data_IF_778516639844
#
_entry.id   IF_778516639844
#
_cell.length_a   1.000
_cell.length_b   1.000
_cell.length_c   1.000
_cell.angle_alpha   90.00
_cell.angle_beta   90.00
_cell.angle_gamma   90.00
#
_symmetry.space_group_name_H-M   'P 1'
#
loop_
_entity.id
_entity.type
_entity.pdbx_description
1 polymer ?
#
# COMPACT_ATOMS: atom_id res chain seq x y z
N UNK A 1 7.72 -20.79 -0.20
CA UNK A 1 6.91 -19.75 -1.62
C UNK A 1 5.97 -20.21 -1.13
N UNK A 2 4.85 -19.33 0.02
CA UNK A 2 3.91 -19.44 0.16
C UNK A 2 2.85 -18.37 -0.31
N UNK A 3 2.17 -18.57 -1.35
CA UNK A 3 1.53 -17.16 -1.92
C UNK A 3 0.67 -16.35 -0.77
N UNK A 4 0.53 -14.75 -0.55
CA UNK A 4 -0.34 -14.53 0.10
C UNK A 4 -2.11 -14.99 -0.12
N UNK A 5 -2.78 -15.46 1.39
CA UNK A 5 -3.57 -15.56 1.21
C UNK A 5 -4.87 -14.86 0.86
N UNK A 6 -6.11 -14.91 0.10
CA UNK A 6 -6.99 -13.79 0.67
C UNK A 6 -7.47 -13.25 1.60
N UNK A 7 -7.94 -12.60 2.28
CA UNK A 7 -7.92 -11.17 1.63
C UNK A 7 -6.96 -10.62 1.50
N UNK A 8 -5.80 -10.77 1.82
CA UNK A 8 -4.48 -10.22 1.88
C UNK A 8 -3.88 -10.22 0.24
N UNK A 9 -4.00 -10.85 -0.30
CA UNK A 9 -3.53 -11.00 -1.56
C UNK A 9 -3.98 -9.53 -2.48
N UNK A 10 -5.56 -9.81 -2.78
CA UNK A 10 -5.96 -8.44 -3.07
C UNK A 10 -5.93 -7.16 -2.88
N UNK A 11 -5.80 -6.95 -0.82
CA UNK A 11 -5.59 -6.01 -0.72
C UNK A 11 -3.98 -5.28 -1.13
N UNK A 12 -3.14 -6.19 -1.06
CA UNK A 12 -1.70 -5.70 -1.29
C UNK A 12 -1.86 -5.21 -2.80
N UNK A 13 -2.50 -6.05 -3.84
CA UNK A 13 -2.52 -5.59 -5.28
C UNK A 13 -3.40 -4.44 -5.78
N UNK A 14 -4.19 -4.15 -4.81
CA UNK A 14 -5.18 -2.98 -4.84
C UNK A 14 -4.33 -2.13 -4.27
N UNK A 15 -3.32 -1.73 -3.19
CA UNK A 15 -2.47 -0.96 -2.87
C UNK A 15 -1.45 -0.53 -3.37
N UNK A 16 -0.92 -1.65 -4.19
CA UNK A 16 -0.10 -1.81 -5.42
C UNK A 16 -0.35 -0.40 -6.76
N UNK A 17 -1.96 -1.02 -6.95
CA UNK A 17 -2.37 -0.29 -8.02
C UNK A 17 -2.84 1.41 -7.75
N UNK A 18 -3.34 1.51 -6.90
CA UNK A 18 -3.43 2.92 -5.92
C UNK A 18 -2.48 3.69 -6.03
N UNK A 19 -1.16 2.98 -5.79
CA UNK A 19 0.29 4.01 -5.29
C UNK A 19 0.51 4.25 -6.79
N UNK A 20 0.58 3.30 -7.45
CA UNK A 20 0.75 3.80 -9.10
C UNK A 20 -0.50 4.49 -10.01
N UNK A 21 -1.25 4.89 -9.53
CA UNK A 21 -2.07 5.50 -9.83
C UNK A 21 -1.76 7.42 -9.48
N UNK A 22 -1.29 7.11 -8.10
CA UNK A 22 -1.37 8.43 -7.47
C UNK A 22 -0.15 9.08 -7.71
N UNK A 23 1.01 8.36 -8.05
CA UNK A 23 2.17 8.45 -8.47
C UNK A 23 2.09 9.49 -10.04
N UNK A 24 1.46 8.68 -11.03
CA UNK A 24 1.25 8.67 -12.09
C UNK A 24 0.33 10.29 -12.02
N UNK A 25 -0.12 10.74 -11.21
CA UNK A 25 -1.45 11.88 -10.97
C UNK A 25 -0.21 13.55 -10.28
N UNK A 26 0.41 12.71 -9.62
CA UNK A 26 1.35 13.20 -8.74
C UNK A 26 2.12 14.03 -9.94
N UNK A 27 2.91 13.30 -10.55
CA UNK A 27 3.62 13.11 -11.94
C UNK A 27 3.31 14.43 -12.90
N UNK A 28 2.17 13.89 -13.76
CA UNK A 28 1.49 14.51 -14.17
C UNK A 28 1.04 16.11 -14.08
N UNK A 29 0.37 16.37 -13.11
CA UNK A 29 0.05 17.16 -12.24
C UNK A 29 1.13 18.33 -11.53
N UNK A 30 2.31 17.85 -11.56
CA UNK A 30 3.67 18.36 -10.63
C UNK A 30 3.07 18.58 -8.99
N UNK A 31 2.31 18.04 -8.60
CA UNK A 31 1.98 18.41 -7.59
C UNK A 31 2.39 17.94 -6.33
N UNK A 32 3.27 16.93 -6.65
CA UNK A 32 4.04 16.34 -5.29
C UNK A 32 5.59 16.37 -5.90
N UNK A 33 6.12 16.64 -4.17
CA UNK A 33 7.71 16.82 -4.31
C UNK A 33 8.27 15.60 -4.60
N UNK A 34 9.80 15.91 -5.10
CA UNK A 34 10.42 14.09 -5.55
C UNK A 34 10.19 13.20 -3.90
N UNK A 35 10.58 13.95 -2.74
CA UNK A 35 10.58 13.43 -1.83
C UNK A 35 9.26 12.80 -1.63
N UNK A 36 8.14 12.93 -1.73
CA UNK A 36 6.53 12.35 -1.35
C UNK A 36 6.50 11.14 -2.29
N UNK A 37 7.42 11.44 -3.86
CA UNK A 37 7.37 10.22 -4.52
C UNK A 37 8.50 9.15 -4.00
N UNK A 38 9.43 9.89 -3.51
CA UNK A 38 10.23 8.68 -3.33
C UNK A 38 9.52 8.12 -1.96
N UNK A 39 9.38 8.46 -1.22
CA UNK A 39 8.44 7.35 0.33
C UNK A 39 6.73 6.96 0.06
N UNK A 40 6.83 7.15 -1.32
CA UNK A 40 5.53 6.60 -2.03
C UNK A 40 5.98 5.45 -2.11
N UNK A 41 6.90 5.30 -2.76
CA UNK A 41 7.58 4.10 -3.32
C UNK A 41 8.34 3.68 -2.34
N UNK A 42 8.68 3.79 -1.58
CA UNK A 42 9.45 2.95 -0.17
C UNK A 42 8.03 2.40 0.89
N UNK A 43 6.70 3.03 0.32
CA UNK A 43 5.52 2.59 1.13
C UNK A 43 5.29 1.17 0.71
N UNK A 44 5.63 0.72 -1.00
CA UNK A 44 5.00 -0.14 -1.45
C UNK A 44 6.07 -1.32 -2.18
N UNK A 45 7.35 -0.55 -1.99
CA UNK A 45 8.52 -1.74 -3.05
C UNK A 45 7.99 -3.11 -2.58
N UNK A 46 8.20 -3.47 -0.96
CA UNK A 46 8.45 -4.63 -0.30
C UNK A 46 6.70 -5.67 -0.62
N UNK A 47 6.07 -4.76 -1.00
CA UNK A 47 5.10 -5.41 -1.15
C UNK A 47 4.96 -6.81 -2.25
N UNK A 48 5.36 -6.53 -3.38
CA UNK A 48 5.87 -7.68 -4.48
C UNK A 48 6.55 -8.91 -3.73
N UNK A 49 7.81 -8.43 -3.15
CA UNK A 49 8.45 -9.65 -2.37
C UNK A 49 7.61 -10.58 -0.99
N UNK A 50 6.71 -9.61 -0.36
CA UNK A 50 5.99 -10.16 0.47
C UNK A 50 4.35 -11.51 0.22
N UNK A 51 4.26 -10.93 -0.89
CA UNK A 51 3.54 -11.46 -1.81
C UNK A 51 3.97 -12.50 -2.05
N UNK A 52 4.76 -12.94 -2.38
CA UNK A 52 5.76 -14.23 -3.24
C UNK A 52 6.43 -15.35 -1.83
N UNK A 53 6.45 -14.59 -0.49
CA UNK A 53 7.20 -14.56 0.60
C UNK A 53 5.82 -15.02 1.91
N UNK A 54 4.82 -14.92 1.75
CA UNK A 54 3.80 -14.36 2.85
C UNK A 54 4.06 -15.31 3.95
N UNK A 55 4.71 -16.40 4.31
CA UNK A 55 5.10 -17.36 5.48
C UNK A 55 6.18 -15.89 6.46
N UNK A 56 6.82 -15.00 5.54
CA UNK A 56 8.16 -13.83 6.33
C UNK A 56 7.35 -13.01 6.28
N UNK A 57 5.79 -12.49 5.97
CA UNK A 57 5.22 -11.60 5.89
C UNK A 57 4.69 -10.51 7.62
N UNK A 58 4.72 -9.87 7.98
CA UNK A 58 4.38 -9.22 9.39
C UNK A 58 3.43 -8.71 8.52
N UNK A 59 2.56 -8.70 8.53
CA UNK A 59 0.80 -7.63 8.15
C UNK A 59 1.34 -6.38 8.75
N UNK A 60 0.96 -6.16 10.19
CA UNK A 60 1.24 -5.23 11.29
C UNK A 60 2.23 -4.50 10.63
N UNK A 61 3.44 -5.19 10.19
CA UNK A 61 4.88 -3.91 10.21
C UNK A 61 4.36 -4.17 8.54
N UNK A 62 3.79 -4.14 7.63
CA UNK A 62 3.45 -4.00 5.96
C UNK A 62 2.35 -2.53 6.22
N UNK A 63 1.55 -2.94 7.76
CA UNK A 63 0.69 -1.40 7.23
C UNK A 63 1.09 -0.38 7.96
N UNK A 64 2.13 -0.37 8.86
CA UNK A 64 2.78 0.46 9.51
C UNK A 64 3.75 1.76 8.27
N UNK A 65 3.94 1.08 7.47
CA UNK A 65 5.07 1.50 6.27
C UNK A 65 3.58 2.42 5.38
N UNK A 66 2.23 1.71 5.35
CA UNK A 66 1.70 2.45 5.04
C UNK A 66 1.00 3.15 4.79
N UNK A 67 0.87 3.52 6.81
CA UNK A 67 0.17 4.53 7.38
C UNK A 67 1.20 5.23 7.21
N UNK A 68 2.69 5.01 7.64
CA UNK A 68 3.71 5.99 7.75
C UNK A 68 3.58 7.01 6.97
N UNK A 69 3.09 6.83 5.60
CA UNK A 69 3.02 7.64 4.41
C UNK A 69 1.94 8.02 4.18
N UNK A 70 1.19 7.28 4.60
CA UNK A 70 -1.09 8.63 4.74
C UNK A 70 -0.35 9.28 5.87
N UNK A 71 0.40 9.33 7.06
CA UNK A 71 0.67 10.30 8.14
C UNK A 71 1.24 10.97 7.76
N UNK A 72 2.15 11.32 6.76
CA UNK A 72 3.47 12.32 6.25
C UNK A 72 2.95 13.20 5.23
N UNK A 73 1.90 12.21 4.19
CA UNK A 73 1.64 12.94 2.79
C UNK A 73 0.14 13.66 3.09
N UNK A 74 -0.41 12.80 3.70
CA UNK A 74 -2.13 12.65 3.60
C UNK A 74 -3.09 13.68 4.20
N UNK A 75 -2.46 14.65 4.12
CA UNK A 75 -3.14 15.76 5.14
C UNK A 75 -4.20 15.52 6.05
N UNK A 76 -3.58 14.27 6.84
CA UNK A 76 -4.78 13.76 7.77
C UNK A 76 -5.85 12.48 7.12
N UNK A 77 -5.72 12.61 5.77
CA UNK A 77 -6.71 11.54 5.12
C UNK A 77 -5.87 10.02 5.48
N UNK A 78 -6.09 8.75 5.50
CA UNK A 78 -5.61 7.76 5.31
C UNK A 78 -5.80 7.24 3.74
N UNK A 79 -4.76 6.93 2.78
CA UNK A 79 -5.39 6.52 1.52
C UNK A 79 -4.68 4.82 1.36
N UNK A 80 -3.13 5.06 1.41
CA UNK A 80 -2.74 3.61 1.13
C UNK A 80 -3.11 2.47 2.28
N UNK A 81 -3.15 2.78 3.56
CA UNK A 81 -3.51 1.93 4.69
C UNK A 81 -5.27 1.81 4.90
N UNK A 82 -5.96 2.93 4.04
CA UNK A 82 -7.02 2.78 3.70
C UNK A 82 -7.69 2.06 3.31
N UNK A 83 -6.95 2.07 1.96
CA UNK A 83 -6.99 1.10 0.68
C UNK A 83 -6.62 -0.13 0.86
N UNK A 84 -5.65 -0.78 1.83
CA UNK A 84 -5.20 -2.07 2.24
C UNK A 84 -6.87 -2.51 3.49
N UNK A 85 -6.91 -1.82 4.36
CA UNK A 85 -7.84 -2.24 5.13
C UNK A 85 -9.41 -2.30 4.91
N UNK A 86 -9.75 -1.49 3.90
CA UNK A 86 -10.77 -1.62 3.71
C UNK A 86 -10.89 -3.11 2.51
N UNK A 87 -10.27 -3.33 1.98
CA UNK A 87 -10.25 -4.87 1.46
C UNK A 87 -10.04 -5.50 1.84
N UNK A 88 -9.46 -5.85 3.02
CA UNK A 88 -9.29 -7.02 3.85
C UNK A 88 -10.67 -6.52 4.62
N UNK A 89 -11.66 -5.97 5.33
CA UNK A 89 -12.96 -5.88 5.51
C UNK A 89 -13.32 -6.25 4.84
N UNK A 90 -13.58 -6.18 3.53
CA UNK A 90 -14.77 -6.50 2.82
C UNK A 90 -14.55 -7.97 2.08
N UNK A 91 -13.63 -8.50 2.47
CA UNK A 91 -13.19 -10.57 2.02
C UNK A 91 -13.54 -10.86 3.49
N UNK A 92 -13.62 -9.98 4.42
CA UNK A 92 -14.07 -11.17 5.37
C UNK A 92 -15.41 -11.27 5.93
N UNK A 93 -16.11 -11.11 4.80
CA UNK A 93 -17.52 -11.13 4.93
C UNK A 93 -18.29 -12.11 4.06
N UNK A 94 -16.81 -13.04 3.12
CA UNK A 94 -17.23 -14.22 2.37
C UNK A 94 -16.70 -15.86 3.10
#
# INVERSE_FOLDING_TARGET
MVLAPEPYLSACLETIREAVLGTRQHCWGRSASPEQIADLMDAIHNIPVLLNNWERCDVEWLRAYLKAYDEKWGEGQSWLCAVFDKVIEAGQDV
#
